data_IF_779912334762
#
_entry.id   IF_779912334762
#
_cell.length_a   1.000
_cell.length_b   1.000
_cell.length_c   1.000
_cell.angle_alpha   90.00
_cell.angle_beta   90.00
_cell.angle_gamma   90.00
#
_symmetry.space_group_name_H-M   'P 1'
#
loop_
_entity.id
_entity.type
_entity.pdbx_description
1 polymer ?
#
# COMPACT_ATOMS: atom_id res chain seq x y z
N UNK A 1 20.95 -42.11 -34.53
CA UNK A 1 21.98 -41.04 -35.84
C UNK A 1 21.32 -39.65 -36.21
N UNK A 2 21.72 -38.82 -36.19
CA UNK A 2 21.65 -37.28 -36.54
C UNK A 2 20.48 -36.77 -36.24
N UNK A 3 20.14 -35.38 -35.74
CA UNK A 3 21.54 -34.58 -35.93
C UNK A 3 20.96 -33.14 -35.37
N UNK A 4 21.74 -32.11 -33.74
CA UNK A 4 21.26 -31.11 -33.77
C UNK A 4 20.77 -29.80 -34.57
N UNK A 5 19.42 -29.37 -34.19
CA UNK A 5 19.41 -27.62 -34.55
C UNK A 5 19.15 -27.01 -33.23
N UNK A 6 20.22 -26.32 -33.30
CA UNK A 6 20.15 -25.25 -32.55
C UNK A 6 19.62 -24.11 -33.17
N UNK A 7 18.72 -22.93 -32.93
CA UNK A 7 18.77 -21.68 -33.24
C UNK A 7 18.48 -20.56 -32.07
N UNK A 8 18.98 -19.10 -31.89
CA UNK A 8 18.79 -18.48 -30.77
C UNK A 8 17.61 -17.69 -30.57
N UNK A 9 17.16 -17.25 -29.22
CA UNK A 9 16.51 -15.93 -29.03
C UNK A 9 15.86 -15.28 -29.86
N UNK A 10 14.81 -15.11 -29.57
CA UNK A 10 14.36 -13.37 -29.67
C UNK A 10 14.13 -12.91 -28.41
N UNK A 11 14.37 -11.98 -27.85
CA UNK A 11 14.06 -11.31 -26.23
C UNK A 11 12.84 -10.88 -26.97
N UNK A 12 11.94 -10.78 -25.83
CA UNK A 12 10.77 -10.37 -25.34
C UNK A 12 10.55 -10.21 -23.93
N UNK A 13 11.56 -9.61 -22.94
CA UNK A 13 11.15 -9.22 -21.19
C UNK A 13 9.36 -9.16 -21.40
N UNK A 14 8.94 -10.79 -20.94
CA UNK A 14 7.67 -10.51 -19.84
C UNK A 14 7.83 -10.46 -18.96
N UNK A 15 7.16 -9.13 -18.18
CA UNK A 15 7.10 -8.91 -16.83
C UNK A 15 6.36 -10.05 -16.24
N UNK A 16 7.23 -10.92 -15.51
CA UNK A 16 6.32 -12.03 -15.10
C UNK A 16 5.23 -11.61 -14.18
N UNK A 17 3.95 -12.70 -14.35
CA UNK A 17 2.71 -11.37 -13.49
C UNK A 17 2.81 -12.14 -11.98
N UNK A 18 2.71 -11.04 -11.05
CA UNK A 18 3.03 -11.21 -9.54
C UNK A 18 2.08 -12.24 -9.08
N UNK A 19 2.83 -13.37 -8.68
CA UNK A 19 2.56 -14.76 -8.64
C UNK A 19 1.21 -14.99 -7.77
N UNK A 20 0.22 -15.41 -8.58
CA UNK A 20 -1.03 -15.92 -7.16
C UNK A 20 -0.96 -16.67 -6.30
N UNK A 21 -0.70 -16.75 -5.27
CA UNK A 21 -0.83 -17.73 -4.02
C UNK A 21 -1.76 -17.32 -3.27
N UNK A 22 -3.03 -18.34 -3.33
CA UNK A 22 -4.33 -18.13 -2.75
C UNK A 22 -4.09 -18.99 -1.41
N UNK A 23 -3.97 -17.65 -0.34
CA UNK A 23 -3.69 -18.31 1.09
C UNK A 23 -4.43 -18.47 2.01
N UNK A 24 -4.95 -19.27 2.09
CA UNK A 24 -6.35 -19.44 2.95
C UNK A 24 -6.22 -18.87 4.55
N UNK A 25 -5.93 -17.52 4.70
CA UNK A 25 -6.16 -16.12 5.36
C UNK A 25 -7.13 -17.11 6.69
N UNK A 26 -8.22 -17.85 6.68
CA UNK A 26 -8.96 -18.03 7.80
C UNK A 26 -8.32 -19.29 8.54
N UNK A 27 -7.36 -20.55 8.27
CA UNK A 27 -6.61 -21.62 8.69
C UNK A 27 -5.67 -21.21 10.03
N UNK A 28 -5.09 -19.97 10.01
CA UNK A 28 -4.19 -20.02 11.32
C UNK A 28 -4.40 -20.00 12.70
N UNK A 29 -3.85 -21.56 13.44
CA UNK A 29 -4.23 -21.49 14.60
C UNK A 29 -4.31 -20.52 15.38
N UNK A 30 -4.42 -20.16 16.78
CA UNK A 30 -4.14 -19.25 17.89
C UNK A 30 -2.47 -19.84 18.32
N UNK A 31 -1.48 -19.37 17.83
CA UNK A 31 -0.39 -19.30 18.20
C UNK A 31 0.10 -19.42 19.34
N UNK A 32 0.34 -20.31 20.54
CA UNK A 32 1.05 -20.11 21.51
C UNK A 32 1.86 -18.96 21.83
N UNK A 33 1.41 -18.15 22.57
CA UNK A 33 1.95 -17.00 22.38
C UNK A 33 3.18 -16.43 21.88
N UNK A 34 3.52 -15.47 21.34
CA UNK A 34 4.70 -14.55 20.99
C UNK A 34 4.47 -12.93 21.58
N UNK A 35 5.12 -12.87 22.01
CA UNK A 35 5.11 -10.93 21.78
C UNK A 35 4.60 -10.02 20.64
N UNK A 36 2.84 -10.04 21.55
CA UNK A 36 1.88 -9.55 20.26
C UNK A 36 2.33 -7.82 19.62
N UNK A 37 3.32 -7.95 18.85
CA UNK A 37 3.57 -6.41 18.32
C UNK A 37 2.59 -5.99 17.26
N UNK A 38 2.45 -4.52 18.15
CA UNK A 38 1.49 -3.73 17.92
C UNK A 38 1.93 -3.22 15.97
N UNK A 39 1.00 -3.34 14.78
CA UNK A 39 1.28 -3.08 13.48
C UNK A 39 1.74 -1.45 13.47
N UNK A 40 1.03 -0.95 14.34
CA UNK A 40 0.98 0.82 13.90
C UNK A 40 1.75 1.86 14.82
N UNK A 41 2.73 0.48 15.71
CA UNK A 41 3.48 1.97 16.63
C UNK A 41 4.68 0.68 17.02
N UNK A 42 4.65 -0.45 16.96
CA UNK A 42 6.01 -1.23 16.97
C UNK A 42 5.98 -1.64 19.19
N UNK A 43 4.99 -1.00 19.17
CA UNK A 43 4.75 -1.62 21.08
C UNK A 43 4.78 -3.04 21.42
N UNK A 44 5.86 -3.85 21.52
CA UNK A 44 6.01 -5.01 22.56
C UNK A 44 5.06 -5.42 23.65
N UNK A 45 4.66 -6.55 24.34
CA UNK A 45 4.52 -6.75 25.83
C UNK A 45 3.13 -6.29 26.25
N UNK A 46 1.97 -6.04 25.03
CA UNK A 46 0.94 -5.83 25.58
C UNK A 46 -0.07 -6.48 24.53
N UNK A 47 -1.46 -6.59 25.40
CA UNK A 47 -2.31 -7.60 25.26
C UNK A 47 -3.09 -7.14 23.74
N UNK A 48 -2.99 -7.43 22.27
CA UNK A 48 -3.24 -7.06 21.24
C UNK A 48 -4.70 -6.90 20.94
N UNK A 49 -5.41 -5.89 20.53
CA UNK A 49 -6.84 -5.98 20.33
C UNK A 49 -7.01 -6.14 18.75
N UNK A 50 -8.15 -6.61 18.31
CA UNK A 50 -8.35 -7.11 16.70
C UNK A 50 -8.40 -5.74 16.13
N UNK A 51 -7.98 -4.86 15.57
CA UNK A 51 -8.53 -3.93 14.64
C UNK A 51 -9.15 -3.92 13.20
N UNK A 52 -9.91 -3.82 12.95
CA UNK A 52 -11.02 -4.59 11.40
C UNK A 52 -10.13 -3.25 10.48
N UNK A 53 -9.79 -3.62 9.32
CA UNK A 53 -9.31 -3.05 8.48
C UNK A 53 -10.12 -3.48 6.95
N UNK A 54 -10.87 -3.01 6.28
CA UNK A 54 -11.70 -1.61 6.92
C UNK A 54 -12.56 -1.41 8.02
N UNK A 55 -12.87 -0.39 8.55
CA UNK A 55 -13.60 -0.25 10.03
C UNK A 55 -14.74 -1.11 10.12
N UNK A 56 -15.12 -1.81 11.00
CA UNK A 56 -16.02 -2.94 11.37
C UNK A 56 -17.57 -2.35 10.56
N UNK A 57 -17.57 -0.29 11.31
CA UNK A 57 -18.46 0.54 10.74
C UNK A 57 -19.40 0.54 9.70
N UNK A 58 -18.39 0.16 8.60
CA UNK A 58 -19.01 0.34 7.43
C UNK A 58 -19.89 -0.95 7.29
N UNK A 59 -19.50 -2.07 7.67
CA UNK A 59 -20.60 -3.18 7.16
C UNK A 59 -21.76 -3.33 7.87
N UNK A 60 -23.32 -3.66 7.57
CA UNK A 60 -24.15 -3.49 7.98
C UNK A 60 -24.26 -5.08 8.52
N UNK A 61 -25.63 -5.37 9.45
CA UNK A 61 -25.40 -7.00 9.56
C UNK A 61 -26.47 -7.64 8.87
N UNK A 62 -26.45 -8.93 8.71
CA UNK A 62 -25.17 -9.52 8.93
C UNK A 62 -23.78 -9.31 8.14
N UNK A 63 -22.96 -9.44 8.70
CA UNK A 63 -21.95 -9.06 8.32
C UNK A 63 -20.97 -9.84 7.26
N UNK A 64 -19.79 -9.31 6.86
CA UNK A 64 -19.01 -10.95 5.74
C UNK A 64 -18.25 -11.62 7.40
N UNK A 65 -18.28 -13.05 6.30
CA UNK A 65 -17.29 -13.68 7.29
C UNK A 65 -16.11 -13.03 7.08
N UNK A 66 -15.64 -12.72 5.51
CA UNK A 66 -14.10 -12.32 5.34
C UNK A 66 -13.64 -11.31 5.24
N UNK A 67 -14.09 -10.60 6.91
CA UNK A 67 -13.37 -9.27 7.01
C UNK A 67 -12.32 -9.32 8.11
N UNK A 68 -10.97 -8.46 6.85
CA UNK A 68 -9.85 -8.69 8.01
C UNK A 68 -9.55 -7.73 9.37
N UNK A 69 -8.88 -8.46 10.12
CA UNK A 69 -8.24 -8.14 11.59
C UNK A 69 -6.82 -8.15 11.67
N UNK A 70 -6.53 -7.15 12.09
CA UNK A 70 -4.93 -7.23 12.39
C UNK A 70 -4.44 -6.65 13.92
N UNK A 71 -3.07 -6.89 14.46
CA UNK A 71 -2.79 -6.77 15.71
C UNK A 71 -2.56 -5.37 15.72
N UNK A 72 -3.59 -5.12 16.56
CA UNK A 72 -3.49 -3.32 17.34
C UNK A 72 -3.28 -3.67 18.71
N UNK A 73 -2.55 -2.89 18.98
CA UNK A 73 -2.33 -2.12 20.60
C UNK A 73 -3.89 -1.42 21.00
N UNK A 74 -4.23 -1.10 22.32
CA UNK A 74 -5.60 -0.54 23.09
C UNK A 74 -6.05 0.69 22.22
N UNK A 75 -4.75 1.54 22.69
CA UNK A 75 -4.56 2.85 22.13
C UNK A 75 -4.39 3.24 20.51
N UNK A 76 -3.88 2.25 20.17
CA UNK A 76 -3.69 2.59 19.21
C UNK A 76 -5.22 2.14 18.20
N UNK A 77 -5.84 1.14 18.44
CA UNK A 77 -7.31 0.47 17.81
C UNK A 77 -8.08 2.02 18.64
N UNK A 78 -8.17 2.40 19.53
CA UNK A 78 -9.06 3.14 19.83
C UNK A 78 -8.94 4.82 19.13
N UNK A 79 -7.88 5.11 18.80
CA UNK A 79 -7.24 6.23 18.38
C UNK A 79 -7.88 6.75 16.99
N UNK A 80 -8.40 5.37 16.39
CA UNK A 80 -9.17 5.45 15.25
C UNK A 80 -10.94 6.00 15.23
N UNK A 81 -11.34 5.47 16.19
CA UNK A 81 -12.93 4.90 16.09
C UNK A 81 -13.43 6.30 15.93
N UNK A 82 -13.31 7.70 16.31
CA UNK A 82 -14.28 8.78 15.59
C UNK A 82 -13.96 9.23 14.22
N UNK A 83 -12.77 9.03 13.88
CA UNK A 83 -12.29 8.91 12.48
C UNK A 83 -13.20 7.92 11.68
N UNK A 84 -13.51 7.06 11.51
CA UNK A 84 -14.27 6.09 11.56
C UNK A 84 -15.36 5.98 11.10
N UNK A 85 -15.71 6.67 12.71
CA UNK A 85 -17.58 7.06 12.58
C UNK A 85 -17.97 8.43 11.39
N UNK A 86 -16.63 9.08 11.68
CA UNK A 86 -16.66 10.49 10.65
C UNK A 86 -16.56 10.10 9.06
N UNK A 87 -15.54 8.57 8.42
CA UNK A 87 -15.51 8.21 7.49
C UNK A 87 -16.51 7.79 6.92
N UNK A 88 -17.41 6.58 7.71
CA UNK A 88 -18.63 6.06 7.82
C UNK A 88 -19.70 7.23 7.34
N UNK A 89 -19.61 8.10 8.14
CA UNK A 89 -21.02 9.52 7.35
C UNK A 89 -20.54 9.88 6.28
N UNK A 90 -19.18 9.72 5.63
CA UNK A 90 -19.00 10.67 4.60
C UNK A 90 -19.00 9.64 3.18
N UNK A 91 -18.66 8.29 3.29
CA UNK A 91 -18.54 7.58 1.95
C UNK A 91 -19.75 6.78 2.11
N UNK A 92 -20.68 6.74 2.95
CA UNK A 92 -22.35 6.46 2.87
C UNK A 92 -22.49 7.54 2.78
N UNK A 93 -23.07 8.09 3.07
CA UNK A 93 -23.84 9.18 2.73
C UNK A 93 -23.55 9.71 0.85
N UNK A 94 -22.06 9.79 0.95
CA UNK A 94 -21.94 9.33 -0.95
C UNK A 94 -22.94 8.72 -1.96
N UNK A 95 -23.38 7.59 -1.25
CA UNK A 95 -23.60 6.76 -2.13
C UNK A 95 -25.18 6.15 -1.49
N UNK A 96 -25.02 6.90 -0.59
CA UNK A 96 -27.25 6.01 0.25
C UNK A 96 -27.71 6.58 -0.87
N UNK A 97 -27.90 6.88 -2.20
CA UNK A 97 -28.80 7.48 -3.39
C UNK A 97 -28.24 6.16 -4.32
N UNK A 98 -27.68 5.37 -4.58
CA UNK A 98 -27.20 4.58 -5.86
C UNK A 98 -26.56 3.77 -5.39
N UNK A 99 -26.40 2.92 -4.02
CA UNK A 99 -25.81 1.44 -3.56
C UNK A 99 -26.71 1.20 -2.73
N UNK A 100 -27.59 0.00 -2.77
CA UNK A 100 -28.49 -0.19 -2.10
C UNK A 100 -27.77 -0.79 -0.22
N UNK A 101 -27.03 -1.09 -0.38
CA UNK A 101 -25.97 -0.97 1.01
C UNK A 101 -25.59 0.02 1.31
N UNK A 102 -25.25 0.36 1.02
CA UNK A 102 -25.30 2.17 1.57
C UNK A 102 -26.57 2.66 2.16
N UNK A 103 -27.61 2.40 0.98
CA UNK A 103 -28.69 3.53 1.40
C UNK A 103 -29.13 2.64 3.10
N UNK A 104 -29.37 1.10 3.33
CA UNK A 104 -29.45 0.58 4.26
C UNK A 104 -29.12 0.51 5.43
N UNK A 105 -27.51 0.65 5.38
CA UNK A 105 -26.59 1.48 6.14
C UNK A 105 -27.06 2.52 6.54
N UNK A 106 -27.41 3.67 5.70
CA UNK A 106 -27.31 5.14 6.52
C UNK A 106 -28.62 5.24 7.19
N UNK A 107 -29.59 4.82 6.40
CA UNK A 107 -31.01 4.03 7.45
C UNK A 107 -30.96 3.80 8.70
N UNK A 108 -30.44 2.55 8.52
CA UNK A 108 -30.30 1.43 9.73
C UNK A 108 -29.15 1.70 10.94
N UNK A 109 -27.94 2.65 10.75
CA UNK A 109 -26.73 2.75 11.02
C UNK A 109 -26.13 4.55 11.09
N UNK A 110 -26.15 5.19 9.90
CA UNK A 110 -25.43 6.47 10.30
C UNK A 110 -26.41 7.53 11.02
N UNK A 111 -27.74 7.33 10.21
CA UNK A 111 -28.73 7.88 10.87
C UNK A 111 -29.51 5.91 11.80
N UNK A 112 -29.76 6.68 12.88
CA UNK A 112 -29.79 7.41 13.84
C UNK A 112 -28.39 7.41 15.03
N UNK A 113 -27.45 6.98 14.54
CA UNK A 113 -26.27 6.58 15.60
C UNK A 113 -25.24 7.96 15.35
N UNK A 114 -25.15 8.74 14.25
CA UNK A 114 -24.18 9.70 14.40
C UNK A 114 -24.47 10.31 15.25
N UNK A 115 -24.22 11.34 16.34
CA UNK A 115 -24.06 12.21 17.10
C UNK A 115 -24.49 13.96 16.63
N UNK A 116 -25.03 14.43 17.40
CA UNK A 116 -25.73 16.07 16.91
C UNK A 116 -24.77 16.80 16.44
N UNK A 117 -23.36 16.74 17.62
CA UNK A 117 -22.58 17.42 17.25
C UNK A 117 -21.76 17.47 16.01
N UNK A 118 -21.61 15.93 15.57
CA UNK A 118 -20.77 15.39 14.02
C UNK A 118 -21.83 15.69 13.25
N UNK A 119 -23.30 15.89 12.72
CA UNK A 119 -24.25 16.37 11.80
C UNK A 119 -24.15 17.60 11.88
N UNK A 120 -24.34 17.97 13.05
CA UNK A 120 -23.85 19.64 12.91
C UNK A 120 -22.67 20.24 12.88
N UNK A 121 -21.50 19.88 12.96
CA UNK A 121 -20.04 20.26 12.33
C UNK A 121 -20.08 19.84 10.86
N UNK A 122 -21.37 18.94 10.24
CA UNK A 122 -20.90 18.73 8.42
C UNK A 122 -21.49 19.33 7.80
N UNK A 123 -23.22 19.73 8.45
CA UNK A 123 -24.01 20.41 8.18
C UNK A 123 -23.88 21.90 7.75
N UNK A 124 -23.15 22.63 9.00
CA UNK A 124 -21.97 24.13 8.82
C UNK A 124 -21.28 24.03 7.60
N UNK A 125 -20.80 22.74 6.97
CA UNK A 125 -19.98 23.03 6.22
C UNK A 125 -20.60 22.71 4.85
N UNK A 126 -21.75 22.58 4.82
CA UNK A 126 -22.88 22.23 3.74
C UNK A 126 -22.92 23.37 2.56
N UNK A 127 -22.64 23.52 1.60
CA UNK A 127 -22.76 24.88 0.38
C UNK A 127 -23.46 24.42 -1.02
N UNK A 128 -24.96 25.01 -0.78
CA UNK A 128 -25.96 24.53 -2.23
C UNK A 128 -24.65 25.03 -3.44
N UNK A 129 -24.95 24.47 -4.49
CA UNK A 129 -24.36 24.60 -5.69
C UNK A 129 -24.88 23.97 -6.68
N UNK A 130 -24.35 25.07 -7.85
CA UNK A 130 -25.34 24.78 -9.31
C UNK A 130 -24.37 23.10 -9.56
N UNK A 131 -24.95 22.63 -10.48
CA UNK A 131 -24.76 21.24 -10.59
C UNK A 131 -25.01 21.53 -11.74
N UNK A 132 -23.39 21.79 -13.11
CA UNK A 132 -23.52 21.45 -14.94
C UNK A 132 -23.04 20.43 -14.98
N UNK A 133 -23.60 19.76 -16.09
CA UNK A 133 -22.59 18.48 -17.08
C UNK A 133 -21.07 19.38 -17.10
N UNK A 134 -20.44 18.43 -17.80
CA UNK A 134 -18.86 18.69 -18.23
C UNK A 134 -19.38 20.07 -19.84
N UNK A 135 -20.19 19.70 -20.34
CA UNK A 135 -20.98 20.57 -21.62
C UNK A 135 -21.55 21.63 -21.08
N UNK A 136 -21.26 21.91 -19.76
CA UNK A 136 -21.68 23.46 -19.31
C UNK A 136 -23.40 23.49 -18.80
N UNK A 137 -24.17 22.48 -19.17
CA UNK A 137 -25.72 22.18 -19.41
C UNK A 137 -26.23 22.45 -18.15
N UNK A 138 -26.75 23.29 -17.01
CA UNK A 138 -27.53 23.47 -16.06
C UNK A 138 -28.14 21.87 -15.75
N UNK A 139 -28.27 21.32 -14.88
CA UNK A 139 -28.47 20.01 -13.81
C UNK A 139 -29.73 20.14 -12.84
N UNK A 140 -29.37 21.31 -12.16
CA UNK A 140 -30.10 21.40 -10.85
C UNK A 140 -29.14 22.09 -9.51
N UNK A 141 -29.17 22.11 -8.52
CA UNK A 141 -28.84 22.23 -7.36
C UNK A 141 -28.51 21.13 -6.14
N UNK A 142 -27.18 21.00 -5.65
CA UNK A 142 -26.82 20.04 -4.62
C UNK A 142 -26.26 20.73 -3.74
N UNK A 143 -26.08 19.79 -2.47
CA UNK A 143 -25.22 20.09 -1.63
C UNK A 143 -23.79 19.44 -1.68
N UNK A 144 -22.94 20.87 -2.03
CA UNK A 144 -21.20 20.21 -1.28
C UNK A 144 -20.99 20.13 -0.11
N UNK A 145 -20.61 19.20 0.23
CA UNK A 145 -20.40 19.15 1.53
C UNK A 145 -18.66 18.90 1.94
N UNK A 146 -18.11 19.78 2.54
CA UNK A 146 -16.60 19.39 3.07
C UNK A 146 -15.74 18.39 3.57
N UNK A 147 -14.96 17.92 3.09
CA UNK A 147 -14.26 16.65 4.08
C UNK A 147 -13.33 17.39 4.58
N UNK A 148 -13.06 16.58 5.94
CA UNK A 148 -11.74 16.97 6.50
C UNK A 148 -10.86 15.80 6.32
N UNK A 149 -10.26 16.36 5.30
CA UNK A 149 -9.39 15.60 4.65
C UNK A 149 -7.84 14.97 5.26
N UNK A 150 -7.23 15.60 7.01
CA UNK A 150 -7.02 14.49 7.50
C UNK A 150 -7.55 13.79 8.01
N UNK A 151 -8.90 13.21 8.72
CA UNK A 151 -9.62 12.37 8.89
C UNK A 151 -10.18 11.01 8.06
N UNK A 152 -10.22 11.48 6.82
CA UNK A 152 -10.32 11.15 5.70
C UNK A 152 -9.07 10.08 5.53
N UNK A 153 -7.62 10.82 5.45
CA UNK A 153 -6.71 10.42 5.19
C UNK A 153 -6.12 9.16 6.37
N UNK A 154 -6.33 9.45 7.81
CA UNK A 154 -6.09 8.85 8.66
C UNK A 154 -6.97 7.08 8.91
N UNK A 155 -7.65 7.24 8.38
CA UNK A 155 -8.64 6.00 8.12
C UNK A 155 -8.09 5.26 7.04
N UNK A 156 -8.16 5.96 5.24
CA UNK A 156 -7.60 5.53 4.32
C UNK A 156 -5.92 4.84 4.61
N UNK A 157 -5.41 5.75 4.77
CA UNK A 157 -3.46 5.14 5.11
C UNK A 157 -3.63 3.58 6.30
N UNK A 158 -4.41 3.67 7.51
CA UNK A 158 -4.10 2.78 8.03
C UNK A 158 -4.81 1.72 7.71
N UNK A 159 -5.70 1.44 6.46
CA UNK A 159 -6.21 0.34 5.84
C UNK A 159 -5.33 0.16 5.34
N UNK A 160 -4.58 0.93 4.45
CA UNK A 160 -3.07 0.48 3.73
C UNK A 160 -2.39 -0.74 4.11
N UNK A 161 -1.93 0.64 5.36
CA UNK A 161 -0.88 -0.31 6.41
C UNK A 161 -1.50 -1.72 6.90
N UNK A 162 -2.67 -1.61 7.14
CA UNK A 162 -3.34 -2.83 7.39
C UNK A 162 -3.55 -3.79 6.67
N UNK A 163 -3.82 -3.54 5.58
CA UNK A 163 -3.55 -4.54 4.60
C UNK A 163 -2.27 -5.41 3.75
N UNK A 164 -1.13 -3.92 3.82
CA UNK A 164 0.37 -4.34 4.09
C UNK A 164 0.69 -5.54 4.50
N UNK A 165 -0.09 -5.25 6.01
CA UNK A 165 0.81 -6.47 7.06
C UNK A 165 -0.38 -7.77 6.57
N UNK A 166 -1.80 -7.89 6.04
CA UNK A 166 -2.61 -8.89 5.87
C UNK A 166 -1.97 -9.55 4.86
N UNK A 167 -1.46 -9.01 3.90
CA UNK A 167 -0.94 -9.83 2.44
C UNK A 167 0.71 -10.28 2.53
N UNK A 168 1.00 -9.23 3.23
CA UNK A 168 2.64 -9.70 3.02
C UNK A 168 3.41 -9.93 4.84
N UNK A 169 2.82 -9.72 5.50
CA UNK A 169 3.42 -9.70 7.31
C UNK A 169 4.18 -8.79 7.40
N UNK A 170 4.26 -7.38 6.68
CA UNK A 170 5.63 -6.74 7.08
C UNK A 170 4.45 -5.43 7.56
N UNK A 171 5.34 -4.76 8.49
CA UNK A 171 5.43 -3.72 9.11
C UNK A 171 5.67 -2.38 8.25
N UNK A 172 5.30 -1.68 8.38
CA UNK A 172 5.67 -0.34 7.92
C UNK A 172 7.13 0.46 8.31
N UNK A 173 8.04 0.00 7.62
CA UNK A 173 9.57 0.50 7.84
C UNK A 173 9.63 1.67 7.77
N UNK A 174 10.20 1.99 9.14
CA UNK A 174 10.32 4.10 9.15
C UNK A 174 10.93 4.18 7.91
N UNK A 175 10.80 5.91 7.54
CA UNK A 175 11.09 6.48 6.61
C UNK A 175 10.36 6.14 5.38
N UNK A 176 9.06 5.30 5.56
CA UNK A 176 8.14 4.76 4.12
C UNK A 176 6.99 6.24 4.24
N UNK A 177 7.16 6.61 2.62
CA UNK A 177 6.05 7.72 2.73
C UNK A 177 4.88 7.12 2.30
N UNK A 178 3.49 7.56 2.72
CA UNK A 178 2.46 7.26 2.65
C UNK A 178 2.00 8.02 1.73
N UNK A 179 1.17 8.45 0.78
CA UNK A 179 0.60 9.43 0.32
C UNK A 179 -1.08 8.64 -0.32
N UNK A 180 -2.05 9.73 0.12
CA UNK A 180 -3.17 9.68 -0.28
C UNK A 180 -4.06 10.17 -1.30
N UNK A 181 -4.56 10.02 -2.12
CA UNK A 181 -4.91 10.95 -3.35
C UNK A 181 -6.85 10.18 -3.41
N UNK A 182 -7.11 11.53 -3.00
CA UNK A 182 -9.26 10.98 -3.38
C UNK A 182 -9.79 11.03 -5.06
N UNK A 183 -10.12 10.40 -5.34
CA UNK A 183 -10.72 10.26 -6.82
C UNK A 183 -9.83 11.51 -7.45
N UNK A 184 -8.06 10.99 -7.97
CA UNK A 184 -7.40 10.99 -8.71
C UNK A 184 -7.67 10.49 -10.12
N UNK A 185 -7.11 11.55 -11.25
CA UNK A 185 -6.87 10.81 -12.44
C UNK A 185 -6.54 9.84 -12.29
N UNK A 186 -7.31 8.31 -13.35
CA UNK A 186 -6.79 6.71 -13.24
C UNK A 186 -5.72 7.10 -14.36
N UNK A 187 -6.09 7.47 -15.47
CA UNK A 187 -5.71 7.11 -16.69
C UNK A 187 -4.23 6.75 -16.37
N UNK A 188 -3.09 7.21 -16.02
CA UNK A 188 -1.81 6.71 -15.69
C UNK A 188 -1.18 5.52 -14.98
N UNK A 189 -2.33 5.36 -14.00
CA UNK A 189 -2.35 3.68 -13.36
C UNK A 189 -3.33 3.09 -13.96
N UNK A 190 -3.99 2.94 -14.82
CA UNK A 190 -4.78 2.08 -15.74
C UNK A 190 -4.15 0.47 -16.02
N UNK A 191 -2.82 0.59 -16.54
CA UNK A 191 -2.08 -0.65 -16.62
C UNK A 191 -1.97 -1.57 -15.18
N UNK A 192 -1.20 -0.54 -14.29
CA UNK A 192 -1.05 -1.21 -13.21
C UNK A 192 -2.35 -1.78 -12.33
N UNK A 193 -3.37 -0.92 -12.57
CA UNK A 193 -4.51 -1.24 -11.77
C UNK A 193 -5.13 -2.35 -12.43
N UNK A 194 -4.84 -2.23 -13.57
CA UNK A 194 -6.16 -3.67 -14.51
C UNK A 194 -5.10 -4.76 -14.10
N UNK A 195 -3.51 -4.91 -13.98
CA UNK A 195 -2.92 -5.90 -13.83
C UNK A 195 -2.84 -6.45 -11.91
N UNK A 196 -3.11 -5.59 -11.45
CA UNK A 196 -2.93 -5.67 -9.85
C UNK A 196 -3.89 -6.64 -9.58
N UNK A 197 -3.68 -7.02 -8.24
CA UNK A 197 -4.70 -8.14 -7.74
C UNK A 197 -6.13 -7.37 -7.29
N UNK A 198 -7.77 -7.89 -7.34
CA UNK A 198 -8.54 -7.59 -7.23
C UNK A 198 -9.26 -8.32 -6.04
N UNK A 199 -9.55 -7.87 -4.79
CA UNK A 199 -10.32 -7.99 -3.86
C UNK A 199 -11.52 -7.15 -3.50
N UNK A 200 -12.28 -8.65 -2.83
CA UNK A 200 -13.85 -7.85 -2.74
C UNK A 200 -14.14 -8.41 -1.05
N UNK A 201 -14.62 -6.96 0.14
CA UNK A 201 -15.05 -7.32 1.37
C UNK A 201 -16.84 -6.88 1.33
N UNK A 202 -17.45 -7.57 1.31
CA UNK A 202 -18.85 -7.03 1.69
C UNK A 202 -19.44 -6.62 0.53
N UNK A 203 -19.41 -7.57 -0.06
CA UNK A 203 -20.41 -6.86 -1.89
C UNK A 203 -19.86 -5.79 -2.22
N UNK A 204 -20.91 -4.89 -2.18
CA UNK A 204 -20.08 -3.51 -2.41
C UNK A 204 -19.34 -2.56 -1.66
N UNK A 205 -19.56 -2.96 -0.41
CA UNK A 205 -19.04 -1.94 0.74
C UNK A 205 -17.54 -1.89 0.51
N UNK A 206 -16.89 -2.89 0.18
CA UNK A 206 -14.84 -2.41 -0.24
C UNK A 206 -14.85 -3.32 -1.17
N UNK A 207 -14.07 -2.96 -1.88
CA UNK A 207 -13.31 -3.52 -3.17
C UNK A 207 -11.81 -2.57 -3.16
N UNK A 208 -10.76 -3.82 -3.49
CA UNK A 208 -9.45 -3.28 -3.34
C UNK A 208 -8.53 -3.47 -4.15
N UNK A 209 -7.62 -2.89 -5.23
CA UNK A 209 -6.68 -3.47 -5.67
C UNK A 209 -5.33 -3.12 -5.19
N UNK A 210 -4.60 -4.23 -5.61
CA UNK A 210 -3.06 -3.80 -4.64
C UNK A 210 -2.03 -4.19 -5.72
N UNK A 211 -0.87 -4.10 -5.52
CA UNK A 211 0.36 -4.41 -6.08
C UNK A 211 1.52 -3.71 -5.32
N UNK A 212 3.05 -4.33 -5.33
CA UNK A 212 3.62 -4.18 -4.83
C UNK A 212 5.31 -4.38 -5.17
N UNK A 213 6.15 -3.43 -5.69
CA UNK A 213 7.28 -3.65 -5.94
C UNK A 213 8.24 -4.18 -5.91
N UNK A 214 9.11 -5.43 -6.98
CA UNK A 214 9.58 -6.73 -6.83
C UNK A 214 10.82 -6.05 -6.32
N UNK A 215 11.72 -5.06 -6.15
CA UNK A 215 12.79 -4.98 -5.99
C UNK A 215 12.90 -4.04 -4.76
N UNK A 216 11.46 -3.04 -4.57
CA UNK A 216 11.67 -2.32 -3.67
C UNK A 216 9.84 -3.06 -2.61
N UNK A 217 10.67 -3.85 -1.56
CA UNK A 217 9.29 -4.52 -1.00
C UNK A 217 8.49 -3.46 0.13
N UNK A 218 9.36 -2.54 0.31
CA UNK A 218 8.50 -1.05 0.88
C UNK A 218 7.64 -0.22 0.27
N UNK A 219 7.42 -0.77 -1.07
CA UNK A 219 7.19 0.36 -2.17
C UNK A 219 5.98 -0.78 -2.78
N UNK A 220 4.44 0.49 -2.54
CA UNK A 220 3.14 -0.15 -3.01
C UNK A 220 2.35 0.36 -3.39
N UNK A 221 1.14 -0.44 -4.18
CA UNK A 221 0.15 0.66 -4.56
C UNK A 221 -1.25 -0.29 -4.36
N UNK A 222 -2.23 0.91 -3.74
CA UNK A 222 -3.90 0.67 -3.74
C UNK A 222 -4.79 1.39 -3.91
N UNK A 223 -5.56 0.32 -4.74
CA UNK A 223 -6.71 0.94 -5.41
C UNK A 223 -7.92 0.69 -4.58
N UNK A 224 -8.40 1.75 -3.73
CA UNK A 224 -10.08 1.57 -2.90
C UNK A 224 -11.16 2.11 -3.12
N UNK A 225 -12.10 1.29 -3.13
CA UNK A 225 -13.50 1.45 -3.86
C UNK A 225 -14.39 1.61 -2.52
N UNK A 226 -15.37 2.60 -2.04
CA UNK A 226 -16.23 1.94 -1.41
C UNK A 226 -17.75 2.18 -1.66
N UNK A 227 -18.87 1.26 -1.55
CA UNK A 227 -19.86 1.68 -2.30
C UNK A 227 -19.96 1.67 -3.39
N UNK A 228 -18.96 1.73 -4.26
CA UNK A 228 -18.99 1.95 -5.90
C UNK A 228 -18.87 3.06 -6.36
N UNK A 229 -18.79 4.32 -5.36
CA UNK A 229 -18.55 5.67 -5.20
C UNK A 229 -17.67 6.52 -4.65
N UNK A 230 -17.10 6.07 -3.62
CA UNK A 230 -15.68 6.67 -2.74
C UNK A 230 -14.63 6.27 -2.92
N UNK A 231 -13.56 6.46 -4.34
CA UNK A 231 -12.63 5.67 -4.47
C UNK A 231 -11.05 6.35 -4.38
N UNK A 232 -9.97 6.07 -3.85
CA UNK A 232 -8.75 6.72 -3.25
C UNK A 232 -7.97 5.63 -3.68
N UNK A 233 -6.72 6.64 -4.30
CA UNK A 233 -5.25 5.68 -4.39
C UNK A 233 -3.79 6.06 -3.16
N UNK A 234 -4.05 4.84 -2.86
CA UNK A 234 -2.58 5.24 -1.58
C UNK A 234 -1.30 4.63 -2.13
N UNK A 235 -0.26 5.12 -2.04
CA UNK A 235 1.12 4.74 -2.45
C UNK A 235 1.79 4.71 -1.30
N UNK A 236 2.69 3.59 -1.07
CA UNK A 236 3.65 3.55 -0.12
C UNK A 236 4.76 3.99 -1.07
N UNK A 237 5.60 4.86 -0.66
CA UNK A 237 6.61 4.81 -1.08
C UNK A 237 8.27 4.11 -0.20
N UNK A 238 8.94 3.26 -0.16
CA UNK A 238 10.33 3.00 0.41
C UNK A 238 11.49 4.23 1.01
N UNK A 239 11.61 4.42 1.54
CA UNK A 239 13.13 5.14 1.91
C UNK A 239 14.06 4.90 0.49
N UNK A 240 14.04 5.85 -0.46
CA UNK A 240 14.68 5.96 -0.92
C UNK A 240 16.36 5.64 -0.57
N UNK A 241 17.18 4.56 -2.02
CA UNK A 241 18.47 4.44 -1.25
C UNK A 241 19.03 5.47 -1.53
N UNK A 242 20.04 6.08 -0.86
CA UNK A 242 20.66 7.24 -0.83
C UNK A 242 21.40 7.14 -2.00
N UNK A 243 21.05 8.40 -2.68
CA UNK A 243 22.25 8.63 -4.27
C UNK A 243 23.58 8.12 -3.53
N UNK A 244 24.10 7.05 -3.82
CA UNK A 244 25.53 6.54 -3.74
C UNK A 244 26.20 7.98 -4.16
N UNK A 245 26.33 8.94 -3.52
CA UNK A 245 27.60 10.10 -4.47
C UNK A 245 29.55 9.19 -4.35
N UNK A 246 29.75 8.72 -5.73
CA UNK A 246 30.88 8.10 -5.65
C UNK A 246 31.71 8.51 -4.83
N UNK A 247 32.38 7.57 -3.60
CA UNK A 247 33.13 7.85 -2.85
C UNK A 247 34.26 8.64 -3.23
N UNK A 248 34.67 9.51 -3.14
CA UNK A 248 35.42 10.90 -3.74
C UNK A 248 37.05 10.44 -3.24
N UNK A 249 37.45 9.13 -2.53
CA UNK A 249 38.56 8.90 -1.78
C UNK A 249 39.21 7.88 -3.01
N UNK A 250 38.52 7.32 -4.20
CA UNK A 250 39.37 6.23 -4.97
C UNK A 250 39.83 6.92 -6.15
N UNK A 251 40.77 8.36 -5.58
CA UNK A 251 42.24 8.51 -6.93
C UNK A 251 42.83 7.83 -6.92
N UNK A 252 42.99 6.39 -7.77
CA UNK A 252 44.25 5.99 -7.81
C UNK A 252 45.23 6.84 -8.17
N UNK A 253 46.46 7.08 -7.16
CA UNK A 253 47.42 8.14 -8.23
C UNK A 253 47.84 7.36 -9.38
N UNK A 254 48.50 8.51 -10.28
CA UNK A 254 48.87 8.19 -11.38
C UNK A 254 50.09 7.37 -11.26
N UNK A 255 50.43 5.82 -12.22
CA UNK A 255 51.04 4.63 -12.25
C UNK A 255 52.85 5.58 -12.56
N UNK A 256 53.79 5.29 -11.33
CA UNK A 256 55.05 5.68 -11.86
C UNK A 256 55.82 4.13 -12.25
N UNK A 257 55.67 4.33 -13.52
CA UNK A 257 56.55 3.33 -13.97
C UNK A 257 57.83 3.14 -13.44
N UNK A 258 58.20 2.03 -13.02
CA UNK A 258 59.67 0.96 -12.70
C UNK A 258 60.14 1.51 -13.95
N UNK A 259 61.85 2.22 -13.73
CA UNK A 259 62.40 2.06 -15.33
C UNK A 259 63.34 0.78 -15.30
N UNK A 260 62.83 -0.10 -16.38
CA UNK A 260 63.91 -1.17 -17.02
C UNK A 260 65.74 -0.53 -17.07
N UNK A 261 66.08 -1.33 -16.21
CA UNK A 261 67.27 -1.28 -16.76
C UNK A 261 68.41 -2.87 -17.30
N UNK A 262 68.29 -2.78 -18.36
CA UNK A 262 68.95 -4.27 -19.07
C UNK A 262 70.29 -4.77 -18.25
N UNK A 263 70.20 -5.93 -17.59
CA UNK A 263 70.92 -6.75 -17.41
C UNK A 263 72.63 -6.69 -17.54
N UNK A 264 72.95 -7.26 -16.07
CA UNK A 264 74.58 -7.74 -16.34
C UNK A 264 74.89 -8.91 -15.59
N UNK A 265 74.73 -9.84 -15.65
CA UNK A 265 74.87 -11.38 -15.34
C UNK A 265 76.47 -11.25 -14.55
N UNK A 266 76.65 -12.11 -13.31
CA UNK A 266 77.83 -13.00 -13.03
C UNK A 266 77.33 -14.61 -13.11
N UNK A 267 77.53 -15.45 -13.85
CA UNK A 267 77.71 -16.75 -13.58
C UNK A 267 78.69 -17.00 -13.24
N UNK A 268 78.72 -17.94 -12.10
CA UNK A 268 80.07 -18.65 -11.40
C UNK A 268 79.66 -20.12 -10.92
N UNK A 269 79.94 -21.00 -11.46
CA UNK A 269 80.02 -22.14 -10.97
C UNK A 269 81.16 -23.23 -11.20
N UNK A 270 81.64 -23.65 -9.89
CA UNK A 270 83.56 -24.25 -9.97
C UNK A 270 83.11 -26.13 -10.77
N UNK A 271 84.78 -25.87 -11.41
CA UNK A 271 85.32 -27.22 -11.77
C UNK A 271 84.42 -28.39 -11.50
N UNK A 272 84.72 -29.56 -12.69
CA UNK A 272 85.93 -30.71 -12.42
C UNK A 272 86.21 -30.67 -14.00
N UNK A 273 87.85 -31.29 -13.63
CA UNK A 273 88.64 -31.59 -14.65
C UNK A 273 88.87 -32.73 -15.42
N UNK A 274 89.65 -32.71 -16.33
CA UNK A 274 89.94 -34.04 -17.09
C UNK A 274 91.58 -34.52 -16.36
N UNK A 275 92.08 -35.52 -16.57
CA UNK A 275 93.13 -36.29 -15.69
C UNK A 275 93.54 -35.84 -15.01
#
# INVERSE_FOLDING_TARGET
MRRSCRRRSNNRSAIEPCQRTEYDYNKMPPSKGPELICIYCSATNLIPTRDHVPPKCLFPKPRPLNLVTVPACPTCNQSFKLDDEYFRLMVAGEAAYRDPVATRLWAERVMPNTGLGLRRAVLSQARLCEVRTPGGLYVGRAAQIGFNSLRIRRVVERIAVGLMWHHYRQRLTPGVTVETHYRPDLAPLTEILTSSNLVNIGDTVFKYRYCRAWDAPDSSLWGFQFYGRAHFIVTMQGPRPSQIEPDSSSEIPPNSTPGFTPGSLPVSLPNASPT
#
